data_IF_769854337270
#
_entry.id   IF_769854337270
#
_cell.length_a   1.000
_cell.length_b   1.000
_cell.length_c   1.000
_cell.angle_alpha   90.00
_cell.angle_beta   90.00
_cell.angle_gamma   90.00
#
_symmetry.space_group_name_H-M   'P 1'
#
loop_
_entity.id
_entity.type
_entity.pdbx_description
1 polymer ?
#
# COMPACT_ATOMS: atom_id res chain seq x y z
N UNK A 1 -41.08 21.83 41.46
CA UNK A 1 -40.23 22.39 40.56
C UNK A 1 -38.96 22.90 41.09
N UNK A 2 -38.17 22.55 41.33
CA UNK A 2 -36.77 23.22 42.05
C UNK A 2 -35.85 23.91 40.74
N UNK A 3 -35.07 25.09 40.94
CA UNK A 3 -34.34 25.53 40.54
C UNK A 3 -33.38 24.46 39.27
N UNK A 4 -32.93 23.96 40.16
CA UNK A 4 -31.96 22.70 39.41
C UNK A 4 -32.77 21.80 38.49
N UNK A 5 -33.96 21.21 38.81
CA UNK A 5 -34.83 20.37 38.18
C UNK A 5 -34.84 21.43 36.39
N UNK A 6 -34.73 22.77 36.49
CA UNK A 6 -35.27 23.63 35.22
C UNK A 6 -33.85 23.70 34.68
N UNK A 7 -32.28 23.95 35.79
CA UNK A 7 -31.51 24.00 35.05
C UNK A 7 -31.22 22.97 34.54
N UNK A 8 -31.41 21.69 34.71
CA UNK A 8 -31.00 20.16 34.27
C UNK A 8 -31.83 19.88 33.13
N UNK A 9 -33.25 20.04 32.90
CA UNK A 9 -33.90 20.22 31.54
C UNK A 9 -33.46 20.99 30.37
N UNK A 10 -33.15 22.58 31.14
CA UNK A 10 -32.33 22.95 29.81
C UNK A 10 -31.14 22.80 29.66
N UNK A 11 -29.99 22.05 29.65
CA UNK A 11 -28.93 21.23 29.64
C UNK A 11 -29.30 19.98 28.60
N UNK A 12 -30.40 19.38 29.14
CA UNK A 12 -30.33 18.09 28.21
C UNK A 12 -30.75 18.81 27.04
N UNK A 13 -32.12 19.73 27.10
CA UNK A 13 -33.01 20.64 25.67
C UNK A 13 -31.99 20.67 24.97
N UNK A 14 -30.72 21.27 25.32
CA UNK A 14 -29.46 21.98 24.76
C UNK A 14 -28.28 20.72 24.13
N UNK A 15 -28.25 20.06 24.74
CA UNK A 15 -27.55 18.62 24.19
C UNK A 15 -28.50 17.87 23.27
N UNK A 16 -29.69 17.77 23.15
CA UNK A 16 -30.32 16.96 21.89
C UNK A 16 -29.76 18.14 20.72
N UNK A 17 -30.43 19.41 20.91
CA UNK A 17 -30.39 20.44 19.91
C UNK A 17 -29.09 20.27 19.02
N UNK A 18 -28.01 19.98 19.95
CA UNK A 18 -26.62 19.80 19.18
C UNK A 18 -26.64 18.44 18.72
N UNK A 19 -27.27 17.72 19.21
CA UNK A 19 -27.14 15.66 18.58
C UNK A 19 -27.99 15.90 17.18
N UNK A 20 -29.01 16.74 17.28
CA UNK A 20 -30.33 16.95 16.12
C UNK A 20 -29.37 17.51 14.73
N UNK A 21 -29.08 18.72 15.12
CA UNK A 21 -28.26 19.32 14.33
C UNK A 21 -26.85 18.97 13.45
N UNK A 22 -26.18 17.90 14.36
CA UNK A 22 -25.25 17.07 13.66
C UNK A 22 -25.95 16.09 13.29
N UNK A 23 -26.76 14.99 13.29
CA UNK A 23 -27.43 14.19 12.59
C UNK A 23 -27.60 14.58 10.85
N UNK A 24 -28.33 15.99 10.93
CA UNK A 24 -28.89 16.80 10.00
C UNK A 24 -27.57 17.00 9.07
N UNK A 25 -26.81 17.69 9.52
CA UNK A 25 -25.43 17.84 8.64
C UNK A 25 -25.01 16.91 8.28
N UNK A 26 -24.73 15.53 8.92
CA UNK A 26 -24.21 14.13 8.53
C UNK A 26 -25.32 13.84 7.27
N UNK A 27 -26.93 13.61 7.39
CA UNK A 27 -27.50 13.51 5.95
C UNK A 27 -27.29 14.51 4.84
N UNK A 28 -26.75 15.59 5.07
CA UNK A 28 -26.69 17.13 4.04
C UNK A 28 -25.22 16.30 3.67
N UNK A 29 -24.16 15.86 4.09
CA UNK A 29 -22.94 15.67 3.66
C UNK A 29 -22.85 14.60 3.12
N UNK A 30 -23.36 13.05 3.23
CA UNK A 30 -23.93 11.73 2.82
C UNK A 30 -24.52 12.26 1.27
N UNK A 31 -25.47 13.14 1.36
CA UNK A 31 -26.10 13.57 0.02
C UNK A 31 -25.23 14.23 -1.02
N UNK A 32 -24.51 15.29 -0.50
CA UNK A 32 -23.47 15.53 -1.33
C UNK A 32 -22.22 15.15 -1.56
N UNK A 33 -22.00 13.89 -0.89
CA UNK A 33 -20.53 12.65 -1.23
C UNK A 33 -20.87 11.98 -2.38
N UNK A 34 -22.32 11.28 -2.50
CA UNK A 34 -22.78 11.00 -3.65
C UNK A 34 -22.27 11.91 -5.00
N UNK A 35 -22.87 13.10 -5.13
CA UNK A 35 -22.58 14.56 -5.95
C UNK A 35 -21.48 14.42 -6.37
N UNK A 36 -20.35 14.34 -5.16
CA UNK A 36 -18.79 14.93 -5.15
C UNK A 36 -18.10 13.88 -5.61
N UNK A 37 -18.14 13.14 -5.47
CA UNK A 37 -17.19 11.53 -5.01
C UNK A 37 -17.74 10.70 -6.19
N UNK A 38 -18.77 10.58 -6.74
CA UNK A 38 -19.51 9.89 -7.56
C UNK A 38 -18.26 9.29 -8.68
N UNK A 39 -17.76 10.23 -9.12
CA UNK A 39 -16.85 10.20 -10.42
C UNK A 39 -14.90 9.67 -10.06
N UNK A 40 -15.42 9.64 -8.62
CA UNK A 40 -13.73 8.58 -8.20
C UNK A 40 -14.22 7.25 -8.33
N UNK A 41 -15.47 6.68 -7.86
CA UNK A 41 -16.09 5.19 -8.36
C UNK A 41 -16.01 5.12 -9.52
N UNK A 42 -16.18 6.06 -10.57
CA UNK A 42 -16.16 5.35 -12.13
C UNK A 42 -14.59 5.73 -12.19
N UNK A 43 -13.95 6.91 -12.02
CA UNK A 43 -12.45 6.23 -11.93
C UNK A 43 -11.83 5.14 -11.82
N UNK A 44 -11.92 4.53 -10.81
CA UNK A 44 -11.41 3.40 -10.37
C UNK A 44 -11.83 2.35 -11.09
N UNK A 45 -13.08 2.21 -11.45
CA UNK A 45 -14.04 1.13 -12.29
C UNK A 45 -13.11 1.24 -14.29
N UNK A 46 -12.45 1.76 -13.98
CA UNK A 46 -12.14 2.69 -15.49
C UNK A 46 -10.55 1.88 -14.71
N UNK A 47 -10.25 1.96 -13.91
CA UNK A 47 -8.52 1.42 -13.39
C UNK A 47 -8.58 0.25 -13.64
N UNK A 48 -9.93 -0.31 -13.06
CA UNK A 48 -10.11 -2.20 -13.06
C UNK A 48 -9.89 -2.44 -14.52
N UNK A 49 -10.72 -2.03 -15.32
CA UNK A 49 -10.20 -2.22 -16.62
C UNK A 49 -9.65 -2.31 -17.58
N UNK A 50 -8.87 -1.47 -17.03
CA UNK A 50 -7.08 -0.98 -17.16
C UNK A 50 -6.27 -2.15 -17.39
N UNK A 51 -6.77 -2.10 -15.84
CA UNK A 51 -5.44 -3.33 -15.38
C UNK A 51 -5.97 -4.46 -15.47
N UNK A 52 -7.51 -4.83 -15.87
CA UNK A 52 -7.74 -6.02 -16.99
C UNK A 52 -7.49 -6.38 -17.83
N UNK A 53 -7.33 -5.59 -18.77
CA UNK A 53 -6.92 -5.15 -20.19
C UNK A 53 -5.24 -5.51 -20.27
N UNK A 54 -4.50 -5.04 -19.39
CA UNK A 54 -2.99 -4.60 -19.10
C UNK A 54 -2.49 -6.09 -18.79
N UNK A 55 -3.25 -6.76 -17.49
CA UNK A 55 -3.34 -8.23 -17.21
C UNK A 55 -3.17 -9.35 -18.43
N UNK A 56 -3.79 -8.93 -19.37
CA UNK A 56 -3.21 -9.85 -20.88
C UNK A 56 -2.33 -9.97 -21.00
N UNK A 57 -1.14 -8.81 -21.20
CA UNK A 57 0.16 -8.63 -21.40
C UNK A 57 0.80 -8.93 -20.36
N UNK A 58 0.53 -9.23 -18.97
CA UNK A 58 1.65 -9.89 -18.25
C UNK A 58 1.53 -10.67 -18.22
N UNK A 59 1.04 -12.28 -18.57
CA UNK A 59 1.53 -13.47 -18.51
C UNK A 59 2.76 -13.39 -18.95
N UNK A 60 4.01 -13.11 -18.24
CA UNK A 60 5.71 -13.45 -18.73
C UNK A 60 4.98 -14.69 -18.52
N UNK A 61 5.12 -15.30 -19.77
CA UNK A 61 5.91 -16.64 -19.76
C UNK A 61 7.64 -16.80 -19.14
N UNK A 62 7.93 -16.63 -18.17
CA UNK A 62 9.00 -16.95 -17.88
C UNK A 62 8.92 -18.41 -18.29
N UNK A 63 9.98 -18.46 -19.46
CA UNK A 63 10.23 -19.98 -19.94
C UNK A 63 10.76 -20.08 -18.57
N UNK A 64 10.07 -21.59 -17.88
CA UNK A 64 10.78 -22.42 -16.93
C UNK A 64 11.56 -23.33 -17.78
N UNK A 65 12.54 -22.75 -18.70
CA UNK A 65 13.62 -24.03 -19.20
C UNK A 65 14.70 -23.80 -18.65
N UNK A 66 14.87 -24.16 -17.16
CA UNK A 66 16.09 -24.39 -16.20
C UNK A 66 16.09 -24.21 -14.68
N UNK A 67 15.09 -23.55 -13.84
CA UNK A 67 14.57 -23.83 -12.51
C UNK A 67 14.15 -25.36 -12.31
N UNK A 68 15.39 -25.83 -11.69
CA UNK A 68 14.79 -26.88 -10.67
C UNK A 68 14.22 -26.53 -9.90
N UNK A 69 13.88 -28.16 -9.17
CA UNK A 69 12.61 -28.13 -7.99
C UNK A 69 13.12 -26.95 -7.02
N UNK A 70 12.65 -25.70 -6.77
CA UNK A 70 13.06 -24.64 -6.02
C UNK A 70 12.70 -25.22 -5.01
N UNK A 71 13.90 -25.69 -3.73
CA UNK A 71 13.90 -26.34 -2.41
C UNK A 71 13.97 -24.66 -1.56
N UNK A 72 12.81 -24.63 -1.44
CA UNK A 72 13.10 -23.39 -0.13
C UNK A 72 13.72 -24.06 1.36
N UNK A 73 14.42 -22.96 1.85
CA UNK A 73 15.32 -23.17 2.73
C UNK A 73 14.01 -23.40 4.06
N UNK A 74 14.30 -24.77 5.00
CA UNK A 74 13.09 -24.71 5.85
C UNK A 74 13.74 -23.72 7.07
N UNK A 75 12.61 -22.45 7.45
CA UNK A 75 12.44 -21.89 8.67
C UNK A 75 12.90 -22.45 9.53
N UNK A 76 13.62 -21.67 10.47
CA UNK A 76 14.38 -22.38 12.03
C UNK A 76 13.24 -22.50 13.10
N UNK A 77 13.06 -23.50 13.65
CA UNK A 77 12.51 -23.98 14.66
C UNK A 77 12.18 -23.06 15.86
N UNK A 78 13.57 -22.24 15.56
CA UNK A 78 14.04 -21.63 17.38
C UNK A 78 14.32 -20.21 16.84
N UNK A 79 13.47 -19.10 18.08
CA UNK A 79 13.87 -17.91 17.53
C UNK A 79 15.15 -17.23 18.16
N UNK A 80 16.22 -18.00 18.71
CA UNK A 80 17.29 -17.68 19.21
C UNK A 80 18.30 -17.94 17.16
N UNK A 81 17.59 -18.35 16.89
CA UNK A 81 18.38 -18.60 15.15
C UNK A 81 17.28 -18.02 14.08
N UNK A 82 16.27 -17.09 14.12
CA UNK A 82 15.50 -16.47 13.38
C UNK A 82 16.52 -14.83 12.83
N UNK A 83 17.13 -14.57 13.72
CA UNK A 83 18.00 -13.36 13.19
C UNK A 83 19.23 -13.52 12.30
N UNK A 84 19.08 -13.24 11.05
CA UNK A 84 20.17 -13.37 9.83
C UNK A 84 20.12 -15.05 9.29
N UNK A 85 18.84 -16.02 9.79
CA UNK A 85 19.45 -17.26 9.50
C UNK A 85 19.66 -17.55 8.03
N UNK A 86 18.95 -16.78 7.12
CA UNK A 86 19.17 -16.93 5.50
C UNK A 86 20.56 -16.13 5.34
N UNK A 87 21.34 -14.79 6.28
CA UNK A 87 22.45 -13.77 5.98
C UNK A 87 24.09 -14.84 5.64
N UNK A 88 23.77 -16.46 6.78
CA UNK A 88 24.97 -17.14 6.76
C UNK A 88 25.10 -17.90 5.35
N UNK A 89 24.02 -18.23 4.61
CA UNK A 89 24.51 -19.09 3.48
C UNK A 89 24.99 -17.71 2.46
N UNK A 90 25.69 -18.11 1.67
CA UNK A 90 26.73 -17.72 0.80
C UNK A 90 25.61 -17.45 -0.63
N UNK A 91 24.67 -17.81 -0.72
CA UNK A 91 23.26 -17.64 -1.68
C UNK A 91 22.44 -16.04 -1.25
N UNK A 92 22.54 -16.16 -0.18
CA UNK A 92 21.81 -14.65 0.26
C UNK A 92 22.64 -13.73 1.02
N UNK A 93 24.20 -13.91 0.82
CA UNK A 93 24.27 -13.04 1.58
C UNK A 93 24.26 -11.55 0.39
N UNK A 94 24.08 -10.55 1.03
CA UNK A 94 23.65 -9.20 -0.02
C UNK A 94 24.80 -8.21 0.58
N UNK A 95 25.91 -8.61 1.60
CA UNK A 95 27.58 -8.23 0.89
C UNK A 95 27.75 -7.92 -0.98
N UNK A 96 27.35 -9.24 -1.35
CA UNK A 96 27.67 -8.81 -3.07
C UNK A 96 26.82 -7.74 -3.63
N UNK A 97 26.30 -7.52 -3.45
CA UNK A 97 25.45 -6.22 -3.55
C UNK A 97 25.80 -5.05 -2.74
N UNK A 98 26.64 -4.86 -2.05
CA UNK A 98 26.94 -3.92 -1.13
C UNK A 98 28.03 -3.02 -1.32
N UNK A 99 28.00 -1.59 -0.70
CA UNK A 99 29.57 -0.97 -1.12
C UNK A 99 30.48 -1.65 -1.75
N UNK A 100 30.77 -2.63 -1.22
CA UNK A 100 32.08 -3.44 -1.58
C UNK A 100 32.40 -4.10 -2.91
N UNK A 101 31.14 -4.21 -3.61
CA UNK A 101 30.83 -4.75 -4.98
C UNK A 101 31.37 -4.04 -6.01
N UNK A 102 32.31 -4.91 -6.84
CA UNK A 102 33.53 -3.85 -7.85
C UNK A 102 32.28 -3.90 -8.76
N UNK A 103 32.12 -2.71 -8.88
CA UNK A 103 31.16 -2.47 -10.82
C UNK A 103 31.32 -3.48 -11.74
N UNK A 104 30.89 -4.59 -12.08
CA UNK A 104 30.73 -5.56 -13.32
C UNK A 104 30.61 -4.58 -14.62
N UNK A 105 29.60 -3.50 -14.45
CA UNK A 105 29.83 -2.65 -15.90
C UNK A 105 29.37 -1.19 -14.75
N UNK A 106 29.74 -0.26 -15.56
CA UNK A 106 28.84 1.07 -15.82
C UNK A 106 27.31 1.58 -16.16
N UNK A 107 26.23 1.78 -15.36
CA UNK A 107 25.09 1.92 -16.02
C UNK A 107 24.93 2.46 -17.72
N UNK A 108 26.36 3.11 -17.84
CA UNK A 108 26.17 3.31 -19.15
C UNK A 108 26.66 2.56 -20.16
N UNK A 109 27.05 1.35 -20.05
CA UNK A 109 27.74 0.32 -20.85
C UNK A 109 26.88 -0.72 -20.93
N UNK A 110 25.96 -0.82 -19.60
CA UNK A 110 25.04 -1.76 -19.49
C UNK A 110 23.64 -1.14 -20.74
N UNK A 111 23.18 -0.25 -20.44
CA UNK A 111 21.96 0.43 -21.15
C UNK A 111 22.34 1.47 -23.01
N UNK A 112 23.79 1.16 -22.77
CA UNK A 112 24.29 1.95 -24.11
C UNK A 112 23.65 3.41 -24.18
N UNK A 113 23.38 3.66 -23.14
CA UNK A 113 23.49 5.21 -22.87
C UNK A 113 24.20 6.52 -23.40
N UNK A 114 24.17 7.59 -24.19
CA UNK A 114 24.53 8.82 -24.54
C UNK A 114 25.28 8.81 -23.02
N UNK A 115 26.81 9.36 -23.10
CA UNK A 115 27.72 9.75 -21.82
C UNK A 115 26.49 11.29 -21.56
N UNK A 116 26.13 11.96 -22.72
CA UNK A 116 25.23 13.50 -22.49
C UNK A 116 24.13 13.29 -21.52
N UNK A 117 23.70 11.98 -21.55
CA UNK A 117 22.07 11.95 -20.76
C UNK A 117 21.87 12.01 -19.08
N UNK A 118 23.20 11.96 -18.77
CA UNK A 118 22.94 12.25 -16.74
C UNK A 118 23.83 13.77 -16.35
N UNK A 119 23.14 14.24 -15.57
CA UNK A 119 24.05 15.64 -15.51
C UNK A 119 24.92 15.11 -14.26
#
# INVERSE_FOLDING_TARGET
MTDEEKSKIRHQVQREAVVREAVINEIKIVKRWEDEWSFLAEKYKHLEEEIAKANVFTKCKEKEEGRGPVTFPKYPVTTAKEIGWLANDSRFRLEKFGQYARPIHSLHKEFEWPIEGCP
#
